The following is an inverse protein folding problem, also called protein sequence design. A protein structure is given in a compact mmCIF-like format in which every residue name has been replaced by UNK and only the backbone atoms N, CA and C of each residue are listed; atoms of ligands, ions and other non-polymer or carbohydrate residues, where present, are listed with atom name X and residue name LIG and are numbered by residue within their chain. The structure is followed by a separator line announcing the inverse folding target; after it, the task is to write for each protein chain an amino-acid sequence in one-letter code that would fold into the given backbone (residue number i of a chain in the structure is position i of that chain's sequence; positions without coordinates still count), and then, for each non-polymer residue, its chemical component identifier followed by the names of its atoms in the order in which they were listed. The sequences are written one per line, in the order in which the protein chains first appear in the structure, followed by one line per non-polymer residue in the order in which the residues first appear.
data_IF_441248133763
#
_entry.id   IF_441248133763
#
_cell.length_a   1.000
_cell.length_b   1.000
_cell.length_c   1.000
_cell.angle_alpha   90.00
_cell.angle_beta   90.00
_cell.angle_gamma   90.00
#
_symmetry.space_group_name_H-M   'P 1'
#
loop_
_entity.id
_entity.type
_entity.pdbx_description
1 polymer ?
#
# COMPACT_ATOMS: atom_id res chain seq x y z
N UNK A 1 -3.65 7.89 -3.44
CA UNK A 1 -4.59 6.80 -4.18
C UNK A 1 -5.12 6.17 -3.16
N UNK A 2 -6.18 5.74 -2.70
CA UNK A 2 -6.12 4.85 -1.46
C UNK A 2 -7.04 3.68 -1.72
N UNK A 3 -7.02 2.58 -1.63
CA UNK A 3 -7.24 1.07 -1.90
C UNK A 3 -7.66 0.23 -0.46
N UNK A 4 -9.18 0.41 -0.28
CA UNK A 4 -9.67 -0.59 0.72
C UNK A 4 -9.74 -1.90 0.95
N UNK A 5 -9.59 -2.66 1.54
CA UNK A 5 -9.62 -3.84 1.84
C UNK A 5 -10.78 -4.84 2.60
N UNK A 6 -11.51 -5.67 2.14
CA UNK A 6 -12.41 -6.19 2.93
C UNK A 6 -12.12 -6.66 4.33
N UNK A 7 -10.97 -7.15 4.90
CA UNK A 7 -10.50 -6.90 5.95
C UNK A 7 -10.53 -5.67 7.02
N UNK A 8 -10.62 -4.79 6.15
CA UNK A 8 -10.52 -3.06 6.66
C UNK A 8 -9.00 -2.81 6.73
N UNK A 9 -8.19 -3.30 6.18
CA UNK A 9 -7.27 -3.03 5.86
C UNK A 9 -7.20 -2.64 4.51
N UNK A 10 -6.01 -1.05 4.81
CA UNK A 10 -6.25 -0.25 3.30
C UNK A 10 -4.55 0.00 2.97
N UNK A 11 -4.64 0.47 1.99
CA UNK A 11 -3.11 0.97 1.01
C UNK A 11 -3.69 2.65 0.69
N UNK A 12 -2.61 3.72 0.89
CA UNK A 12 -2.56 4.97 0.67
C UNK A 12 -1.48 5.02 0.19
N UNK A 13 -1.23 5.32 -1.16
CA UNK A 13 0.11 5.72 -1.89
C UNK A 13 -0.26 5.74 -3.38
N UNK A 14 0.86 5.83 -4.53
CA UNK A 14 1.06 6.16 -5.34
C UNK A 14 0.19 5.15 -6.08
N UNK A 15 -0.24 5.13 -7.57
CA UNK A 15 -0.86 4.21 -8.55
C UNK A 15 0.13 4.18 -9.93
N UNK A 16 0.36 3.40 -10.41
CA UNK A 16 0.95 3.30 -11.92
C UNK A 16 0.06 1.53 -12.36
N UNK A 17 -0.77 2.38 -13.71
CA UNK A 17 -1.36 1.07 -14.72
C UNK A 17 -2.36 0.33 -13.56
N UNK A 18 -3.01 0.99 -12.61
CA UNK A 18 -4.21 0.26 -11.77
C UNK A 18 -2.86 -0.47 -10.59
N UNK A 19 -1.82 -0.76 -10.86
CA UNK A 19 -1.32 -1.09 -9.53
C UNK A 19 -0.35 -0.36 -8.88
N UNK A 20 -0.30 -0.99 -7.07
CA UNK A 20 0.77 -0.11 -6.62
C UNK A 20 2.28 0.09 -6.58
N UNK A 21 2.34 1.13 -7.04
CA UNK A 21 3.89 1.93 -7.10
C UNK A 21 4.50 3.17 -6.26
N UNK A 22 5.70 2.87 -6.56
CA UNK A 22 6.04 4.33 -5.86
C UNK A 22 6.12 4.62 -4.18
N UNK A 23 5.81 5.47 -3.94
CA UNK A 23 5.72 5.81 -2.38
C UNK A 23 4.23 5.39 -1.55
N UNK A 24 4.35 4.40 -1.26
CA UNK A 24 3.25 4.46 -0.14
C UNK A 24 3.06 4.11 1.21
N UNK A 25 1.97 4.06 1.92
CA UNK A 25 2.03 3.07 3.30
C UNK A 25 0.92 2.32 3.05
N UNK A 26 0.81 1.15 3.75
CA UNK A 26 -0.09 0.12 4.14
C UNK A 26 -0.57 -0.08 5.32
N UNK A 27 -1.86 0.41 5.90
CA UNK A 27 -2.42 0.42 7.29
C UNK A 27 -3.16 -1.13 7.42
N UNK A 28 -2.61 -1.98 8.10
CA UNK A 28 -2.90 -3.19 8.73
C UNK A 28 -3.99 -3.02 9.78
N UNK A 29 -5.21 -3.76 9.89
CA UNK A 29 -5.84 -3.96 10.71
C UNK A 29 -5.83 -3.94 12.07
N UNK A 30 -4.50 -4.64 12.30
CA UNK A 30 -4.22 -5.09 13.44
C UNK A 30 -3.59 -3.40 14.05
N UNK A 31 -3.17 -2.38 13.73
CA UNK A 31 -2.64 -1.14 14.15
C UNK A 31 -1.26 -0.75 13.26
N UNK A 32 -0.82 -1.60 12.49
CA UNK A 32 0.67 -1.62 12.10
C UNK A 32 0.91 -0.95 10.90
N UNK A 33 1.25 0.24 10.29
CA UNK A 33 2.11 0.36 9.44
C UNK A 33 2.89 0.29 8.72
N UNK A 34 3.03 -0.58 7.78
CA UNK A 34 4.44 -0.27 6.58
C UNK A 34 4.07 1.06 5.80
N UNK A 35 5.17 1.48 5.47
CA UNK A 35 5.66 2.86 4.89
C UNK A 35 6.85 2.02 4.53
N UNK A 36 7.05 2.17 2.88
CA UNK A 36 7.65 1.94 2.03
C UNK A 36 7.53 2.43 0.59
N UNK A 37 8.38 2.00 -0.04
CA UNK A 37 8.08 1.81 -1.75
C UNK A 37 7.24 0.77 -2.44
N UNK A 38 6.80 0.66 -3.35
CA UNK A 38 6.05 -0.27 -3.74
C UNK A 38 6.62 -0.33 -5.69
N UNK A 39 6.35 -1.37 -5.75
CA UNK A 39 6.46 -1.79 -7.56
C UNK A 39 5.43 -3.06 -7.77
N UNK A 40 4.48 -2.98 -8.58
CA UNK A 40 3.64 -3.58 -9.13
C UNK A 40 2.90 -4.42 -8.50
N UNK A 41 2.61 -3.49 -7.67
CA UNK A 41 1.54 -4.36 -5.93
C UNK A 41 2.83 -4.46 -4.87
N UNK A 42 3.86 -5.00 -5.22
CA UNK A 42 4.52 -5.68 -4.51
C UNK A 42 5.20 -4.26 -3.29
N UNK A 43 5.86 -4.87 -2.16
CA UNK A 43 6.41 -3.81 -0.97
C UNK A 43 7.81 -4.05 -1.64
N UNK A 44 8.33 -2.77 -1.92
CA UNK A 44 9.82 -2.74 -2.26
C UNK A 44 10.12 -1.73 -1.78
N UNK A 45 10.64 -2.37 0.13
CA UNK A 45 11.73 -1.67 1.16
C UNK A 45 12.16 -2.68 1.70
N UNK A 46 14.06 -2.31 1.73
CA UNK A 46 14.63 -2.65 2.10
C UNK A 46 14.96 -2.23 3.72
#
# INVERSE_FOLDING_TARGET
GRLMYADGSFYDGLWHHGKKSGLGSFYYINGDVFQGSWRDDLMHGK
#
